data_IF_712098324658
#
_entry.id   IF_712098324658
#
_cell.length_a   1.000
_cell.length_b   1.000
_cell.length_c   1.000
_cell.angle_alpha   90.00
_cell.angle_beta   90.00
_cell.angle_gamma   90.00
#
_symmetry.space_group_name_H-M   'P 1'
#
loop_
_entity.id
_entity.type
_entity.pdbx_description
1 polymer ?
#
# COMPACT_ATOMS: atom_id res chain seq x y z
N UNK A 1 -17.95 5.97 -144.78
CA UNK A 1 -17.48 4.71 -145.15
C UNK A 1 -18.59 3.70 -145.71
N UNK A 2 -18.47 3.33 -147.07
CA UNK A 2 -19.90 2.51 -147.40
C UNK A 2 -19.65 1.20 -146.74
N UNK A 3 -20.96 0.83 -146.25
CA UNK A 3 -21.36 -0.29 -145.85
C UNK A 3 -21.45 -1.29 -146.72
N UNK A 4 -20.50 -2.41 -146.51
CA UNK A 4 -20.46 -3.38 -146.84
C UNK A 4 -21.59 -4.19 -147.10
N UNK A 5 -22.30 -5.04 -147.90
CA UNK A 5 -23.11 -6.13 -147.82
C UNK A 5 -22.53 -6.89 -147.46
N UNK A 6 -22.98 -8.07 -146.02
CA UNK A 6 -22.98 -8.95 -145.41
C UNK A 6 -23.38 -9.99 -146.46
N UNK A 7 -22.80 -11.40 -145.99
CA UNK A 7 -23.53 -12.37 -146.43
C UNK A 7 -24.82 -12.76 -146.01
N UNK A 8 -25.30 -12.65 -144.50
CA UNK A 8 -26.48 -12.68 -143.86
C UNK A 8 -27.04 -11.47 -144.74
N UNK A 9 -27.06 -10.73 -144.89
CA UNK A 9 -28.44 -9.48 -144.92
C UNK A 9 -28.50 -10.65 -146.75
N UNK A 10 -27.90 -10.81 -147.34
CA UNK A 10 -28.12 -11.40 -148.72
C UNK A 10 -29.17 -12.61 -148.42
N UNK A 11 -28.79 -13.60 -147.38
CA UNK A 11 -29.50 -14.85 -147.23
C UNK A 11 -30.96 -14.36 -146.41
N UNK A 12 -30.63 -13.47 -145.90
CA UNK A 12 -32.28 -12.97 -144.96
C UNK A 12 -33.44 -12.37 -146.20
N UNK A 13 -32.81 -11.54 -147.07
CA UNK A 13 -33.82 -11.22 -147.96
C UNK A 13 -33.88 -12.40 -149.42
N UNK A 14 -32.59 -13.22 -149.77
CA UNK A 14 -33.21 -14.21 -150.54
C UNK A 14 -34.25 -15.19 -149.67
N UNK A 15 -34.10 -15.43 -148.37
CA UNK A 15 -34.96 -16.00 -147.45
C UNK A 15 -36.72 -15.53 -147.19
N UNK A 16 -36.62 -14.36 -147.31
CA UNK A 16 -37.69 -12.98 -147.37
C UNK A 16 -38.66 -13.34 -148.98
N UNK A 17 -37.41 -13.18 -149.77
CA UNK A 17 -38.28 -12.84 -151.26
C UNK A 17 -38.68 -14.41 -151.50
N UNK A 18 -38.26 -15.80 -150.91
CA UNK A 18 -38.77 -16.81 -151.58
C UNK A 18 -39.97 -17.09 -150.76
N UNK A 19 -40.25 -16.45 -149.28
CA UNK A 19 -41.33 -16.62 -148.55
C UNK A 19 -42.36 -15.57 -149.05
N UNK A 20 -42.05 -14.58 -149.98
CA UNK A 20 -43.25 -13.67 -150.94
C UNK A 20 -43.19 -14.48 -151.78
N UNK A 21 -42.88 -16.14 -152.26
CA UNK A 21 -43.28 -16.50 -153.62
C UNK A 21 -42.04 -15.93 -154.36
N UNK A 22 -41.38 -15.40 -154.81
CA UNK A 22 -40.67 -14.61 -155.57
C UNK A 22 -39.72 -15.63 -156.06
N UNK A 23 -38.96 -15.47 -157.23
CA UNK A 23 -37.81 -16.09 -157.54
C UNK A 23 -36.70 -14.80 -157.02
N UNK A 24 -35.32 -15.33 -156.02
CA UNK A 24 -34.28 -14.64 -155.66
C UNK A 24 -33.72 -14.63 -157.00
N UNK A 25 -33.98 -13.06 -157.55
CA UNK A 25 -32.98 -12.88 -158.90
C UNK A 25 -31.39 -11.60 -158.12
N UNK A 26 -30.34 -11.39 -158.78
CA UNK A 26 -29.96 -10.50 -158.53
C UNK A 26 -30.60 -9.04 -158.54
N UNK A 27 -31.18 -8.47 -159.31
CA UNK A 27 -31.54 -7.70 -159.54
C UNK A 27 -32.86 -7.25 -158.84
N UNK A 28 -33.97 -8.33 -157.82
CA UNK A 28 -34.72 -8.57 -157.05
C UNK A 28 -33.75 -8.13 -155.80
N UNK A 29 -33.11 -8.73 -155.17
CA UNK A 29 -32.15 -8.75 -153.80
C UNK A 29 -31.65 -7.53 -153.94
N UNK A 30 -31.13 -7.11 -154.89
CA UNK A 30 -30.80 -5.22 -154.47
C UNK A 30 -31.64 -4.69 -154.70
N UNK A 31 -33.02 -4.79 -155.34
CA UNK A 31 -34.44 -3.92 -155.07
C UNK A 31 -34.55 -3.81 -153.16
N UNK A 32 -34.54 -5.02 -152.96
CA UNK A 32 -34.78 -5.53 -151.67
C UNK A 32 -33.95 -5.18 -150.27
N UNK A 33 -32.29 -5.22 -150.89
CA UNK A 33 -31.71 -4.02 -150.08
C UNK A 33 -31.19 -3.05 -150.12
N UNK A 34 -31.87 -2.30 -151.24
CA UNK A 34 -31.15 -1.17 -151.91
C UNK A 34 -30.03 -0.43 -152.33
N UNK A 35 -28.87 -1.61 -151.90
CA UNK A 35 -27.31 -1.41 -152.21
C UNK A 35 -26.52 -2.32 -152.62
N UNK A 36 -25.07 -2.50 -153.10
CA UNK A 36 -24.94 -3.23 -152.96
C UNK A 36 -24.58 -3.53 -154.60
N UNK A 37 -22.75 -3.82 -155.06
CA UNK A 37 -22.74 -4.15 -156.47
C UNK A 37 -22.94 -5.96 -156.53
N UNK A 38 -23.39 -5.78 -158.17
CA UNK A 38 -23.69 -7.27 -158.69
C UNK A 38 -23.06 -8.27 -158.50
N UNK A 39 -21.84 -8.36 -158.33
CA UNK A 39 -21.25 -8.83 -158.27
C UNK A 39 -20.78 -9.65 -156.95
N UNK A 40 -20.88 -8.95 -155.70
CA UNK A 40 -20.86 -9.50 -154.19
C UNK A 40 -22.14 -9.68 -153.83
N UNK A 41 -23.95 -9.54 -154.53
CA UNK A 41 -24.89 -10.14 -154.71
C UNK A 41 -24.71 -11.59 -155.23
N UNK A 42 -24.37 -11.30 -156.34
CA UNK A 42 -24.32 -13.10 -157.01
C UNK A 42 -23.85 -13.95 -156.49
N UNK A 43 -22.15 -13.81 -155.46
CA UNK A 43 -21.41 -14.53 -155.27
C UNK A 43 -22.38 -15.26 -153.85
N UNK A 44 -22.81 -14.08 -152.80
CA UNK A 44 -24.11 -14.59 -151.71
C UNK A 44 -24.73 -15.27 -151.86
N UNK A 45 -25.47 -14.71 -153.17
CA UNK A 45 -26.64 -15.69 -153.25
C UNK A 45 -26.35 -16.91 -153.86
N UNK A 46 -25.41 -17.51 -154.62
CA UNK A 46 -24.17 -18.90 -154.82
C UNK A 46 -24.15 -19.69 -153.63
N UNK A 47 -23.82 -19.17 -152.57
CA UNK A 47 -23.73 -19.44 -151.36
C UNK A 47 -24.90 -19.91 -150.96
N UNK A 48 -26.23 -18.93 -150.78
CA UNK A 48 -27.78 -19.35 -150.06
C UNK A 48 -28.39 -20.22 -150.73
N UNK A 49 -27.86 -20.32 -151.81
CA UNK A 49 -28.49 -21.94 -153.18
C UNK A 49 -27.56 -23.25 -152.46
N UNK A 50 -26.39 -23.25 -152.15
CA UNK A 50 -25.75 -24.30 -151.84
C UNK A 50 -26.11 -24.74 -150.33
N UNK A 51 -26.60 -23.63 -149.32
CA UNK A 51 -26.57 -24.09 -147.87
C UNK A 51 -28.75 -24.37 -147.81
N UNK A 52 -29.42 -23.52 -148.63
CA UNK A 52 -30.89 -23.45 -148.44
C UNK A 52 -31.50 -24.76 -148.13
N UNK A 53 -31.11 -25.99 -149.08
CA UNK A 53 -31.32 -27.07 -149.45
C UNK A 53 -30.78 -28.18 -148.44
N UNK A 54 -29.78 -27.98 -147.56
CA UNK A 54 -29.49 -28.46 -146.01
C UNK A 54 -29.87 -28.05 -145.46
N UNK A 55 -30.32 -26.74 -145.08
CA UNK A 55 -31.06 -26.45 -144.21
C UNK A 55 -32.29 -26.56 -143.84
N UNK A 56 -33.26 -26.97 -145.13
CA UNK A 56 -34.31 -26.92 -144.83
C UNK A 56 -34.44 -28.51 -144.69
N UNK A 57 -33.57 -29.42 -145.00
CA UNK A 57 -33.38 -30.96 -144.91
C UNK A 57 -33.34 -31.04 -143.39
N UNK A 58 -32.52 -30.23 -142.84
CA UNK A 58 -32.11 -30.73 -141.12
C UNK A 58 -33.59 -29.84 -140.34
N UNK A 59 -34.25 -29.18 -140.86
CA UNK A 59 -35.74 -28.51 -140.06
C UNK A 59 -36.55 -29.69 -140.40
N UNK A 60 -36.33 -29.88 -141.51
CA UNK A 60 -37.31 -31.07 -141.43
C UNK A 60 -37.21 -32.10 -140.30
N UNK A 61 -35.84 -32.83 -140.16
CA UNK A 61 -35.57 -34.05 -139.22
C UNK A 61 -35.48 -33.38 -138.16
N UNK A 62 -35.42 -32.06 -137.72
CA UNK A 62 -35.92 -31.83 -136.33
C UNK A 62 -37.03 -31.64 -136.20
N UNK A 63 -38.09 -31.40 -137.13
CA UNK A 63 -39.60 -30.96 -137.02
C UNK A 63 -40.44 -32.41 -137.06
N UNK A 64 -39.40 -33.87 -137.38
CA UNK A 64 -39.97 -35.22 -137.50
C UNK A 64 -39.79 -35.87 -136.28
N UNK A 65 -39.00 -35.08 -134.92
CA UNK A 65 -38.85 -35.95 -133.89
C UNK A 65 -40.21 -35.45 -133.13
N UNK A 66 -41.09 -36.62 -132.89
CA UNK A 66 -42.10 -36.62 -132.67
C UNK A 66 -42.13 -35.74 -131.08
N UNK A 67 -42.57 -34.66 -130.53
CA UNK A 67 -42.55 -34.15 -129.74
C UNK A 67 -43.50 -35.41 -128.58
N UNK A 68 -43.10 -35.33 -127.34
CA UNK A 68 -43.75 -36.19 -126.46
C UNK A 68 -44.92 -36.40 -126.68
N UNK A 69 -45.57 -36.92 -126.91
CA UNK A 69 -47.52 -37.33 -126.44
C UNK A 69 -48.20 -36.44 -125.70
N UNK A 70 -48.87 -35.16 -125.79
CA UNK A 70 -49.64 -34.10 -125.78
C UNK A 70 -50.23 -34.62 -123.81
N UNK A 71 -50.87 -36.12 -124.22
CA UNK A 71 -51.61 -36.72 -123.01
C UNK A 71 -50.52 -37.08 -122.32
N UNK A 72 -48.86 -37.77 -122.82
CA UNK A 72 -47.63 -38.25 -120.98
C UNK A 72 -47.46 -36.67 -120.77
N UNK A 73 -47.19 -35.57 -121.05
CA UNK A 73 -46.64 -34.57 -120.92
C UNK A 73 -47.74 -34.00 -120.16
N UNK A 74 -49.16 -33.86 -120.17
CA UNK A 74 -50.03 -33.28 -119.03
C UNK A 74 -50.06 -34.70 -117.67
N UNK A 75 -50.00 -35.77 -118.24
CA UNK A 75 -49.98 -36.68 -116.96
C UNK A 75 -48.57 -36.30 -116.05
N UNK A 76 -47.45 -36.10 -116.88
CA UNK A 76 -46.11 -36.04 -115.69
C UNK A 76 -46.33 -35.03 -114.94
N UNK A 77 -46.70 -34.08 -115.67
CA UNK A 77 -46.89 -32.49 -114.63
C UNK A 77 -48.09 -32.90 -114.39
N UNK A 78 -49.01 -33.46 -114.08
CA UNK A 78 -50.08 -33.55 -112.80
C UNK A 78 -49.48 -34.65 -111.77
N UNK A 79 -48.24 -35.68 -111.94
CA UNK A 79 -47.33 -36.36 -111.37
C UNK A 79 -46.79 -35.38 -110.68
N UNK A 80 -46.00 -34.88 -111.24
CA UNK A 80 -45.07 -33.40 -110.93
C UNK A 80 -45.80 -32.31 -109.81
N UNK A 81 -47.05 -31.78 -109.88
CA UNK A 81 -47.88 -31.06 -109.24
C UNK A 81 -48.33 -31.87 -107.70
N UNK A 82 -48.76 -33.02 -108.16
CA UNK A 82 -49.31 -33.48 -106.86
C UNK A 82 -48.12 -33.78 -105.96
N UNK A 83 -47.21 -34.64 -106.23
CA UNK A 83 -45.13 -34.76 -105.58
C UNK A 83 -45.44 -33.21 -105.10
N UNK A 84 -45.26 -32.27 -105.62
CA UNK A 84 -44.85 -31.44 -104.89
C UNK A 84 -45.78 -30.72 -104.00
N UNK A 85 -47.10 -30.77 -104.10
CA UNK A 85 -47.81 -30.44 -103.04
C UNK A 85 -47.66 -31.63 -101.56
N UNK A 86 -47.53 -32.69 -102.07
CA UNK A 86 -47.50 -34.05 -100.86
C UNK A 86 -45.86 -33.41 -100.21
N UNK A 87 -44.87 -33.22 -100.74
CA UNK A 87 -44.08 -32.76 -100.44
C UNK A 87 -43.69 -31.02 -99.45
N UNK A 88 -44.65 -30.57 -100.27
CA UNK A 88 -44.83 -29.17 -99.39
C UNK A 88 -45.89 -29.30 -97.77
N UNK A 89 -46.79 -29.97 -97.73
CA UNK A 89 -47.37 -30.97 -96.98
C UNK A 89 -46.67 -31.22 -95.94
N UNK A 90 -46.01 -32.39 -96.28
CA UNK A 90 -44.47 -33.06 -95.20
C UNK A 90 -43.78 -31.93 -94.99
N UNK A 91 -43.29 -30.99 -95.59
CA UNK A 91 -42.46 -29.79 -95.26
C UNK A 91 -42.98 -28.87 -94.25
N UNK A 92 -44.24 -28.51 -94.29
CA UNK A 92 -45.23 -27.63 -93.41
C UNK A 92 -45.23 -28.77 -92.06
N UNK A 93 -45.56 -29.86 -92.42
CA UNK A 93 -45.57 -30.72 -90.86
C UNK A 93 -44.63 -30.59 -90.35
N UNK A 94 -43.75 -30.80 -91.02
CA UNK A 94 -42.00 -30.58 -90.34
C UNK A 94 -41.94 -29.58 -89.66
N UNK A 95 -42.17 -28.57 -90.35
CA UNK A 95 -41.79 -26.67 -89.66
C UNK A 95 -43.25 -27.10 -88.53
N UNK A 96 -43.62 -27.21 -88.50
CA UNK A 96 -44.96 -27.59 -87.25
C UNK A 96 -44.31 -28.11 -86.21
N UNK A 97 -43.44 -29.51 -86.64
CA UNK A 97 -43.52 -29.98 -85.74
C UNK A 97 -42.15 -29.44 -84.75
N UNK A 98 -41.11 -29.23 -85.68
CA UNK A 98 -39.75 -28.66 -84.78
C UNK A 98 -39.86 -27.13 -84.60
N UNK A 99 -41.02 -26.36 -84.85
CA UNK A 99 -41.44 -25.14 -84.09
C UNK A 99 -41.83 -25.43 -82.49
N UNK A 100 -43.11 -26.33 -82.78
CA UNK A 100 -43.16 -26.73 -81.04
C UNK A 100 -42.31 -27.70 -80.57
N UNK A 101 -41.58 -28.05 -80.84
CA UNK A 101 -40.23 -28.43 -80.27
C UNK A 101 -39.60 -27.97 -79.70
N UNK A 102 -39.51 -26.30 -80.37
CA UNK A 102 -38.11 -25.49 -79.71
C UNK A 102 -39.09 -24.34 -79.27
N UNK A 103 -40.26 -24.25 -79.07
CA UNK A 103 -41.16 -23.75 -78.40
C UNK A 103 -41.14 -24.46 -76.79
N UNK A 104 -41.97 -25.58 -76.77
CA UNK A 104 -41.56 -26.59 -75.54
C UNK A 104 -39.88 -26.30 -74.78
N UNK A 105 -38.97 -26.63 -75.36
CA UNK A 105 -37.18 -26.25 -75.22
C UNK A 105 -37.19 -24.74 -74.57
N UNK A 106 -37.65 -23.99 -75.27
CA UNK A 106 -37.60 -22.91 -74.86
C UNK A 106 -38.44 -22.25 -73.38
N UNK A 107 -39.65 -23.07 -73.47
CA UNK A 107 -40.23 -23.08 -71.97
C UNK A 107 -39.61 -23.75 -71.22
N UNK A 108 -38.97 -24.62 -71.07
CA UNK A 108 -38.34 -25.67 -70.23
C UNK A 108 -37.09 -24.85 -69.82
N UNK A 109 -36.17 -24.06 -70.75
CA UNK A 109 -35.24 -22.98 -69.90
C UNK A 109 -35.66 -21.72 -69.70
N UNK A 110 -36.31 -21.09 -70.42
CA UNK A 110 -37.44 -20.05 -69.17
C UNK A 110 -37.07 -20.22 -67.63
N UNK A 111 -38.19 -21.29 -67.53
CA UNK A 111 -38.75 -22.35 -66.46
C UNK A 111 -37.12 -22.15 -65.34
N UNK A 112 -35.96 -23.29 -66.12
CA UNK A 112 -34.79 -23.59 -65.83
C UNK A 112 -34.23 -22.38 -65.15
N UNK A 113 -34.38 -21.48 -65.70
CA UNK A 113 -33.64 -19.69 -65.73
C UNK A 113 -34.07 -18.98 -64.03
N UNK A 114 -35.53 -18.63 -64.77
CA UNK A 114 -36.39 -18.48 -62.96
C UNK A 114 -35.97 -19.41 -62.07
N UNK A 115 -36.44 -20.65 -62.03
CA UNK A 115 -35.43 -21.44 -61.24
C UNK A 115 -33.90 -21.07 -60.71
N UNK A 116 -33.63 -21.49 -61.26
CA UNK A 116 -32.10 -20.95 -60.99
C UNK A 116 -31.86 -19.41 -60.41
N UNK A 117 -32.28 -18.56 -61.13
CA UNK A 117 -32.38 -16.92 -60.29
C UNK A 117 -32.65 -16.97 -59.14
N UNK A 118 -34.00 -17.80 -58.61
CA UNK A 118 -34.68 -17.98 -57.52
C UNK A 118 -33.34 -18.41 -56.56
N UNK A 119 -32.96 -19.92 -56.86
CA UNK A 119 -32.05 -20.47 -55.88
C UNK A 119 -30.98 -19.51 -56.11
N UNK A 120 -30.41 -18.47 -57.09
CA UNK A 120 -29.41 -17.65 -56.26
C UNK A 120 -29.34 -16.65 -55.79
N UNK A 121 -30.89 -16.05 -55.87
CA UNK A 121 -31.29 -14.99 -54.59
C UNK A 121 -31.18 -15.88 -53.31
N UNK A 122 -31.90 -16.46 -53.19
CA UNK A 122 -32.03 -17.25 -51.77
C UNK A 122 -30.49 -17.43 -50.80
N UNK A 123 -29.78 -18.38 -51.85
CA UNK A 123 -28.28 -18.49 -51.31
C UNK A 123 -27.56 -17.10 -50.77
N UNK A 124 -27.76 -15.96 -51.90
CA UNK A 124 -26.99 -14.86 -51.44
C UNK A 124 -27.98 -14.25 -50.17
N UNK A 125 -29.47 -14.56 -50.18
CA UNK A 125 -30.01 -14.20 -49.15
C UNK A 125 -29.28 -14.98 -47.58
N UNK A 126 -29.08 -15.89 -47.47
CA UNK A 126 -28.76 -16.84 -46.57
C UNK A 126 -26.97 -16.27 -46.33
N UNK A 127 -26.72 -16.07 -46.87
CA UNK A 127 -25.15 -15.89 -47.02
C UNK A 127 -24.91 -14.15 -46.48
N UNK A 128 -26.04 -13.27 -46.81
CA UNK A 128 -26.18 -11.80 -46.09
C UNK A 128 -26.63 -12.36 -44.49
N UNK A 129 -27.50 -13.27 -44.63
CA UNK A 129 -27.76 -13.17 -43.02
C UNK A 129 -26.70 -14.10 -42.32
N UNK A 130 -26.30 -14.53 -42.76
CA UNK A 130 -24.97 -15.41 -42.21
C UNK A 130 -24.40 -14.59 -41.97
N UNK A 131 -23.41 -13.65 -42.78
CA UNK A 131 -22.46 -12.92 -42.53
C UNK A 131 -22.62 -11.76 -41.65
N UNK A 132 -24.15 -11.37 -41.66
CA UNK A 132 -24.48 -10.58 -40.51
C UNK A 132 -24.41 -11.10 -39.03
N UNK A 133 -25.10 -12.22 -38.96
CA UNK A 133 -25.29 -13.25 -37.69
C UNK A 133 -23.77 -13.30 -36.94
N UNK A 134 -22.86 -13.50 -37.89
CA UNK A 134 -20.90 -13.99 -37.67
C UNK A 134 -20.42 -12.52 -37.02
N UNK A 135 -21.10 -11.49 -37.69
CA UNK A 135 -20.68 -10.64 -37.27
C UNK A 135 -21.19 -10.03 -36.00
N UNK A 136 -22.16 -10.13 -35.88
CA UNK A 136 -23.43 -9.68 -34.55
C UNK A 136 -22.19 -10.32 -33.42
N UNK A 137 -22.43 -11.89 -34.23
CA UNK A 137 -21.64 -12.81 -32.77
C UNK A 137 -20.24 -12.47 -32.34
N UNK A 138 -19.58 -11.98 -33.30
CA UNK A 138 -17.62 -11.87 -33.42
C UNK A 138 -17.83 -10.16 -32.35
N UNK A 139 -18.98 -9.25 -32.92
CA UNK A 139 -18.58 -7.94 -31.56
C UNK A 139 -19.58 -8.33 -30.55
N UNK A 140 -20.18 -9.20 -30.35
CA UNK A 140 -20.75 -9.58 -28.91
C UNK A 140 -19.97 -10.41 -28.08
N UNK A 141 -18.80 -11.28 -28.64
CA UNK A 141 -18.09 -11.94 -28.12
C UNK A 141 -16.99 -10.66 -27.82
N UNK A 142 -16.18 -9.81 -28.50
CA UNK A 142 -15.62 -8.86 -28.58
C UNK A 142 -15.63 -7.94 -26.88
N UNK A 143 -17.12 -7.47 -26.88
CA UNK A 143 -17.92 -6.71 -25.74
C UNK A 143 -17.61 -7.65 -24.53
N UNK A 144 -18.25 -8.89 -24.43
CA UNK A 144 -17.81 -10.01 -23.64
C UNK A 144 -16.27 -10.36 -23.13
N UNK A 145 -15.30 -10.10 -24.40
CA UNK A 145 -13.99 -10.20 -23.75
C UNK A 145 -13.31 -8.89 -23.32
N UNK A 146 -13.57 -7.60 -24.20
CA UNK A 146 -13.56 -7.04 -22.68
C UNK A 146 -14.10 -6.52 -21.79
N UNK A 147 -15.71 -6.62 -21.05
CA UNK A 147 -15.75 -7.06 -19.96
C UNK A 147 -14.80 -7.93 -19.20
N UNK A 148 -14.72 -9.09 -19.21
CA UNK A 148 -14.08 -10.10 -18.65
C UNK A 148 -12.60 -10.05 -18.27
N UNK A 149 -12.28 -9.08 -19.20
CA UNK A 149 -10.81 -8.25 -18.85
C UNK A 149 -11.06 -7.15 -17.75
N UNK A 150 -12.06 -6.56 -18.44
CA UNK A 150 -12.02 -5.08 -17.13
C UNK A 150 -12.79 -5.54 -15.47
N UNK A 151 -13.42 -6.65 -15.55
CA UNK A 151 -13.65 -7.58 -14.58
C UNK A 151 -12.36 -7.94 -13.79
N UNK A 152 -11.59 -9.11 -14.60
CA UNK A 152 -9.93 -9.51 -14.05
C UNK A 152 -9.19 -8.27 -13.39
N UNK A 153 -9.01 -6.91 -14.40
CA UNK A 153 -8.50 -6.12 -13.82
C UNK A 153 -8.86 -5.11 -12.51
N UNK A 154 -10.24 -5.27 -12.38
CA UNK A 154 -11.07 -4.70 -11.32
C UNK A 154 -11.03 -5.42 -10.14
N UNK A 155 -11.17 -7.07 -10.06
CA UNK A 155 -10.77 -8.09 -9.08
C UNK A 155 -9.28 -8.04 -8.68
N UNK A 156 -8.20 -7.82 -9.32
CA UNK A 156 -6.56 -7.75 -9.13
C UNK A 156 -6.66 -6.30 -8.50
N UNK A 157 -7.41 -5.45 -9.05
CA UNK A 157 -6.78 -4.01 -8.34
C UNK A 157 -7.58 -4.41 -6.68
N UNK A 158 -8.46 -4.71 -6.54
CA UNK A 158 -9.13 -4.98 -5.12
C UNK A 158 -8.05 -5.68 -4.18
N UNK A 159 -7.38 -6.74 -5.25
CA UNK A 159 -6.98 -7.52 -4.32
C UNK A 159 -5.65 -7.19 -3.55
N UNK A 160 -4.74 -6.51 -4.88
CA UNK A 160 -3.39 -5.53 -4.37
C UNK A 160 -4.00 -4.78 -3.54
N UNK A 161 -5.29 -3.85 -3.10
CA UNK A 161 -5.87 -2.97 -2.04
C UNK A 161 -6.25 -3.82 -0.44
N UNK A 162 -6.46 -5.11 -1.09
CA UNK A 162 -6.82 -5.83 0.25
C UNK A 162 -5.17 -6.04 1.06
N UNK A 163 -4.82 -6.58 -0.02
CA UNK A 163 -3.07 -7.18 0.73
C UNK A 163 -2.32 -6.00 0.92
N UNK A 164 -2.72 -4.78 0.84
CA UNK A 164 -2.01 -3.54 1.05
C UNK A 164 -2.34 -2.97 2.15
N UNK A 165 -3.69 -3.20 1.98
CA UNK A 165 -4.61 -3.40 4.05
C UNK A 165 -3.86 -4.23 4.88
N UNK A 166 -4.06 -5.28 4.63
CA UNK A 166 -3.11 -6.51 5.71
C UNK A 166 -1.97 -6.20 6.02
N UNK A 167 -0.96 -5.91 4.91
CA UNK A 167 0.46 -5.26 5.38
C UNK A 167 0.28 -4.15 6.17
N UNK A 168 -0.55 -3.39 5.90
CA UNK A 168 -0.55 -2.24 6.92
C UNK A 168 -1.49 -2.71 8.48
N UNK A 169 -2.09 -3.26 8.52
CA UNK A 169 -2.94 -3.58 9.34
C UNK A 169 -1.70 -4.62 10.64
N UNK A 170 -1.22 -5.73 9.60
CA UNK A 170 0.46 -6.29 10.67
C UNK A 170 1.38 -5.36 11.40
N UNK A 171 1.92 -4.19 10.42
CA UNK A 171 2.67 -3.36 10.81
C UNK A 171 2.08 -2.60 12.04
N UNK A 172 0.80 -2.41 12.16
CA UNK A 172 0.37 -1.32 13.15
C UNK A 172 -0.18 -2.33 14.23
N UNK A 173 -0.33 -3.37 14.06
CA UNK A 173 -0.59 -4.46 15.52
C UNK A 173 1.54 -4.74 15.92
N UNK A 174 2.21 -4.70 15.18
CA UNK A 174 3.73 -5.38 15.18
C UNK A 174 3.62 -4.02 16.27
N UNK A 175 3.43 -2.30 15.29
CA UNK A 175 3.80 -0.97 16.04
C UNK A 175 3.08 -1.15 17.81
N UNK A 176 1.72 -1.75 17.74
CA UNK A 176 1.09 -1.88 19.23
C UNK A 176 1.39 -2.23 20.14
N UNK A 177 1.80 -3.76 19.49
CA UNK A 177 2.96 -4.73 20.71
C UNK A 177 3.71 -3.88 20.81
N UNK A 178 5.04 -3.41 20.13
CA UNK A 178 6.14 -2.76 20.60
C UNK A 178 6.05 -1.85 21.81
N UNK A 179 4.97 -1.35 21.29
CA UNK A 179 4.41 0.22 22.46
C UNK A 179 4.07 -0.38 24.03
N UNK A 180 3.16 -1.17 23.60
CA UNK A 180 3.06 -1.95 24.83
C UNK A 180 4.01 -2.64 25.57
N UNK A 181 4.75 -3.34 24.85
CA UNK A 181 6.26 -3.85 25.87
C UNK A 181 6.92 -2.71 26.07
N UNK A 182 7.46 -1.82 25.77
CA UNK A 182 7.80 -0.41 25.70
C UNK A 182 7.38 0.00 26.82
N UNK A 183 5.88 -0.25 27.12
CA UNK A 183 5.27 0.86 28.20
C UNK A 183 4.71 -0.24 29.20
N UNK A 184 5.02 -1.42 29.44
CA UNK A 184 4.99 -2.15 30.02
C UNK A 184 6.64 -2.68 30.94
N UNK A 185 7.69 -2.34 29.99
CA UNK A 185 8.76 -2.24 30.42
C UNK A 185 8.98 -1.11 31.10
N UNK A 186 8.71 -0.05 31.18
CA UNK A 186 8.69 1.51 31.49
C UNK A 186 7.80 1.45 33.33
N UNK A 187 6.56 0.73 33.32
CA UNK A 187 5.89 0.44 33.85
C UNK A 187 6.77 -0.07 35.02
N UNK A 188 7.24 -1.60 35.12
CA UNK A 188 8.01 -2.38 36.06
C UNK A 188 9.20 -1.83 36.09
N UNK A 189 10.03 -0.57 35.65
CA UNK A 189 11.42 0.00 35.82
C UNK A 189 10.87 1.10 36.80
N UNK A 190 9.78 1.47 36.86
CA UNK A 190 9.35 2.61 37.69
C UNK A 190 8.59 2.44 38.81
N UNK A 191 7.98 0.70 38.92
CA UNK A 191 7.73 -0.05 40.07
C UNK A 191 8.56 -0.35 41.05
N UNK A 192 9.74 -0.51 40.25
CA UNK A 192 11.20 -1.12 40.97
C UNK A 192 11.69 0.28 41.65
N UNK A 193 12.14 1.26 40.64
CA UNK A 193 12.79 2.97 41.42
C UNK A 193 11.41 3.08 42.46
N UNK A 194 10.07 3.02 42.83
CA UNK A 194 9.51 3.45 43.78
C UNK A 194 9.62 2.36 44.84
N UNK A 195 10.09 0.80 44.86
CA UNK A 195 10.59 -0.01 45.84
C UNK A 195 11.50 0.32 46.49
N UNK A 196 12.20 0.11 45.72
CA UNK A 196 13.76 0.87 45.96
C UNK A 196 13.41 2.53 46.33
N UNK A 197 13.36 3.30 46.46
CA UNK A 197 13.08 4.44 47.28
C UNK A 197 12.26 4.39 48.30
N UNK A 198 11.00 3.78 48.93
CA UNK A 198 10.07 2.88 49.85
C UNK A 198 11.06 2.61 50.66
N UNK A 199 12.23 1.32 50.37
CA UNK A 199 12.94 0.28 51.20
C UNK A 199 13.96 1.80 51.63
N UNK A 200 14.81 2.71 51.11
CA UNK A 200 15.88 3.40 51.64
C UNK A 200 14.51 4.35 52.27
N UNK A 201 13.90 4.93 52.32
CA UNK A 201 13.00 5.83 53.19
C UNK A 201 12.96 5.19 54.50
N UNK A 202 12.17 3.59 54.38
CA UNK A 202 11.86 2.82 55.67
C UNK A 202 13.07 2.51 56.31
N UNK A 203 14.46 2.28 55.82
CA UNK A 203 16.07 1.98 56.32
C UNK A 203 16.30 3.70 57.18
N UNK A 204 16.10 4.52 56.44
CA UNK A 204 16.69 5.85 57.14
C UNK A 204 15.76 5.80 58.28
N UNK A 205 14.01 6.01 57.93
CA UNK A 205 13.54 5.82 59.38
C UNK A 205 13.78 4.91 60.30
N UNK A 206 14.07 3.76 60.31
CA UNK A 206 14.57 2.60 61.33
C UNK A 206 15.42 3.13 61.72
N UNK A 207 16.77 3.54 61.01
CA UNK A 207 18.27 4.07 61.50
C UNK A 207 17.74 5.54 62.59
N UNK A 208 16.94 6.28 62.10
CA UNK A 208 16.34 7.30 63.05
C UNK A 208 15.79 6.88 64.18
N UNK A 209 15.22 6.10 64.33
CA UNK A 209 14.23 5.02 65.09
C UNK A 209 15.28 4.82 66.18
N UNK A 210 16.05 4.03 65.71
CA UNK A 210 17.61 3.20 66.63
C UNK A 210 18.06 4.18 66.88
N UNK A 211 18.57 5.32 66.41
CA UNK A 211 19.49 6.53 67.24
C UNK A 211 18.72 7.54 68.16
N UNK A 212 17.32 7.91 67.62
CA UNK A 212 16.39 8.05 68.88
C UNK A 212 16.33 7.30 70.32
N UNK A 213 16.12 5.78 70.29
CA UNK A 213 15.92 5.14 71.14
C UNK A 213 17.19 4.85 71.66
N UNK A 214 18.57 4.74 71.27
CA UNK A 214 19.88 5.21 71.72
C UNK A 214 20.46 5.70 72.67
N UNK A 215 19.84 7.72 72.22
CA UNK A 215 20.17 8.69 72.80
C UNK A 215 18.57 8.81 73.75
N UNK A 216 17.66 8.03 74.07
CA UNK A 216 16.57 7.99 74.75
C UNK A 216 17.48 6.97 76.14
N UNK A 217 17.91 6.05 75.93
CA UNK A 217 18.27 4.79 76.63
C UNK A 217 19.78 5.61 77.34
N UNK A 218 20.64 6.27 76.54
CA UNK A 218 21.88 7.34 77.08
C UNK A 218 21.37 8.27 78.10
N UNK A 219 20.47 8.66 78.26
CA UNK A 219 19.68 9.96 78.39
C UNK A 219 19.24 9.18 80.18
N UNK A 220 18.27 8.51 79.91
CA UNK A 220 17.97 7.78 80.95
C UNK A 220 19.20 6.90 82.09
N UNK A 221 20.38 6.64 81.44
CA UNK A 221 21.51 6.41 82.19
C UNK A 221 22.45 7.48 83.07
N UNK A 222 22.07 8.07 82.06
CA UNK A 222 22.79 9.83 82.87
C UNK A 222 22.32 10.26 83.59
N UNK A 223 20.70 9.91 83.85
CA UNK A 223 19.73 10.80 84.67
C UNK A 223 20.19 9.76 86.10
N UNK A 224 19.85 8.55 85.66
CA UNK A 224 20.53 7.43 87.12
C UNK A 224 21.91 7.74 87.70
N UNK A 225 22.40 7.96 86.86
CA UNK A 225 24.27 8.49 87.31
C UNK A 225 24.47 9.48 87.99
N UNK A 226 23.14 10.63 87.87
CA UNK A 226 23.20 11.57 88.08
C UNK A 226 22.26 11.63 89.39
N UNK A 227 21.71 10.90 89.40
CA UNK A 227 20.48 10.69 90.46
C UNK A 227 21.63 10.38 91.62
N UNK A 228 22.37 9.08 91.61
CA UNK A 228 23.02 8.63 92.48
C UNK A 228 24.25 9.41 92.83
N UNK A 229 24.77 10.29 91.93
CA UNK A 229 25.65 10.95 92.23
C UNK A 229 25.34 12.50 93.62
N UNK A 230 24.25 12.71 92.53
CA UNK A 230 23.67 13.68 93.52
C UNK A 230 22.75 12.73 94.89
N UNK A 231 22.36 11.78 95.39
CA UNK A 231 22.46 11.31 96.26
C UNK A 231 23.25 11.43 97.18
N UNK A 232 24.95 10.45 96.75
CA UNK A 232 25.44 10.44 97.20
C UNK A 232 26.79 11.85 97.86
N UNK A 233 25.96 12.96 96.53
CA UNK A 233 26.78 13.93 97.44
C UNK A 233 25.73 14.56 98.69
N UNK A 234 24.67 14.37 98.41
CA UNK A 234 23.89 14.14 99.74
C UNK A 234 23.69 13.98 100.64
N UNK A 235 24.30 12.46 100.61
CA UNK A 235 24.65 11.87 101.74
C UNK A 235 25.87 12.00 102.52
N UNK A 236 27.12 12.39 101.68
CA UNK A 236 28.42 13.01 102.09
C UNK A 236 28.32 14.40 102.94
N UNK A 237 27.35 15.13 102.12
CA UNK A 237 27.02 16.37 102.32
C UNK A 237 26.35 16.38 104.11
N UNK A 238 25.29 15.54 104.07
CA UNK A 238 25.29 15.27 105.87
C UNK A 238 25.89 14.69 106.62
N UNK A 239 26.96 14.01 105.79
CA UNK A 239 27.71 13.22 107.04
C UNK A 239 28.82 13.96 107.41
N UNK A 240 29.11 15.19 106.41
CA UNK A 240 30.03 16.28 106.74
C UNK A 240 29.46 17.36 107.55
N UNK A 241 28.24 17.67 107.45
CA UNK A 241 26.96 18.23 108.52
C UNK A 241 27.23 17.86 110.20
N UNK A 242 27.00 16.36 110.03
CA UNK A 242 26.67 15.11 111.26
C UNK A 242 28.18 15.71 111.87
N UNK A 243 29.29 15.36 111.65
CA UNK A 243 30.85 15.33 111.38
C UNK A 243 31.27 16.70 112.15
N UNK A 244 30.78 17.95 111.26
CA UNK A 244 31.08 19.51 112.26
C UNK A 244 29.98 19.56 113.68
N UNK A 245 28.51 19.20 113.73
CA UNK A 245 27.59 19.09 114.82
C UNK A 245 28.54 18.22 115.74
N UNK A 246 29.33 16.93 115.67
CA UNK A 246 29.48 16.31 116.61
C UNK A 246 31.03 16.69 116.61
N UNK A 247 32.06 17.37 115.75
CA UNK A 247 33.00 17.86 116.24
C UNK A 247 32.74 19.51 117.04
N UNK A 248 31.60 20.27 116.89
CA UNK A 248 31.65 21.56 117.23
C UNK A 248 31.26 21.03 119.02
N UNK A 249 29.74 19.50 119.17
CA UNK A 249 29.82 18.99 120.70
C UNK A 249 31.36 18.35 121.08
N UNK A 250 31.78 18.13 120.28
CA UNK A 250 33.30 17.68 121.45
C UNK A 250 34.11 18.98 121.83
N UNK A 251 34.28 19.92 121.00
CA UNK A 251 34.57 21.12 121.44
C UNK A 251 33.74 22.22 122.20
N UNK A 252 32.53 21.62 123.04
CA UNK A 252 32.05 22.43 123.64
C UNK A 252 32.30 21.46 125.05
N UNK A 253 32.26 20.33 124.86
CA UNK A 253 32.94 19.24 126.01
C UNK A 253 33.86 19.56 126.41
N UNK A 254 34.82 19.64 125.30
CA UNK A 254 36.22 19.83 125.79
C UNK A 254 36.14 21.33 126.69
N UNK A 255 35.34 22.66 125.89
CA UNK A 255 35.51 24.12 126.90
C UNK A 255 34.70 24.02 128.08
N UNK A 256 33.66 22.66 128.30
CA UNK A 256 33.37 22.41 129.84
C UNK A 256 34.03 21.88 130.43
N UNK A 257 34.96 20.94 129.87
CA UNK A 257 36.33 20.46 130.54
C UNK A 257 37.41 21.39 131.12
N UNK A 258 37.53 22.12 130.54
CA UNK A 258 38.26 23.18 130.85
C UNK A 258 37.90 24.25 131.95
N UNK A 259 36.74 24.78 131.81
CA UNK A 259 35.81 25.23 132.92
C UNK A 259 35.71 24.44 133.85
N UNK A 260 35.11 23.30 133.84
CA UNK A 260 35.37 22.03 135.03
C UNK A 260 36.80 22.17 135.81
N UNK A 261 38.15 22.13 134.88
CA UNK A 261 39.41 21.87 135.68
C UNK A 261 39.65 23.41 136.13
N UNK A 262 39.09 24.85 135.73
CA UNK A 262 39.63 25.46 136.54
C UNK A 262 38.87 26.04 137.19
N UNK A 263 37.44 25.31 137.43
CA UNK A 263 36.20 25.16 138.89
C UNK A 263 37.33 24.72 139.69
N UNK A 264 38.06 23.45 139.29
CA UNK A 264 38.62 22.93 140.50
C UNK A 264 40.11 23.39 141.09
N UNK A 265 40.69 24.11 140.02
CA UNK A 265 41.95 25.10 140.08
C UNK A 265 41.50 26.19 141.22
N UNK A 266 40.13 27.09 141.00
CA UNK A 266 39.38 28.24 141.28
C UNK A 266 39.18 27.41 143.00
N UNK A 267 38.60 25.99 143.01
CA UNK A 267 38.50 24.86 144.49
C UNK A 267 39.74 25.02 145.14
N UNK A 268 40.80 24.46 144.69
CA UNK A 268 42.22 24.21 145.25
C UNK A 268 42.60 25.63 145.52
N UNK A 269 42.07 27.23 145.05
CA UNK A 269 42.63 28.58 145.65
C UNK A 269 41.90 28.00 146.73
N UNK A 270 40.72 28.09 146.43
CA UNK A 270 39.50 28.33 148.07
C UNK A 270 40.01 27.61 148.95
N UNK A 271 40.56 26.59 148.91
CA UNK A 271 41.07 25.53 149.91
C UNK A 271 42.40 26.18 150.26
N UNK A 272 43.55 26.46 149.04
CA UNK A 272 44.86 27.20 149.46
C UNK A 272 44.63 28.47 150.60
N UNK A 273 43.59 29.61 149.97
CA UNK A 273 42.82 30.79 150.83
C UNK A 273 42.22 30.36 152.66
N UNK A 274 41.60 29.26 152.47
CA UNK A 274 40.75 28.27 153.46
C UNK A 274 42.02 27.69 154.28
N UNK A 275 42.76 27.45 154.20
CA UNK A 275 43.84 27.18 154.74
C UNK A 275 44.82 27.87 155.61
N UNK A 276 45.12 29.46 154.27
CA UNK A 276 45.82 30.20 155.18
C UNK A 276 44.74 31.18 155.99
N UNK A 277 43.63 31.21 156.14
CA UNK A 277 42.69 31.66 156.96
C UNK A 277 42.60 30.97 158.21
N UNK A 278 42.88 29.86 158.57
CA UNK A 278 42.90 28.62 159.61
C UNK A 278 44.18 28.86 160.29
N UNK A 279 45.54 28.54 159.81
CA UNK A 279 46.65 28.73 159.78
C UNK A 279 46.82 30.52 160.38
N UNK A 280 46.08 31.56 160.31
CA UNK A 280 46.08 32.48 160.61
C UNK A 280 44.78 32.62 161.91
N UNK A 281 43.69 31.72 162.13
CA UNK A 281 42.69 31.54 163.26
C UNK A 281 43.78 30.62 164.44
N UNK A 282 44.55 30.15 163.91
CA UNK A 282 44.88 28.99 164.78
C UNK A 282 46.32 30.19 165.71
N UNK A 283 46.94 30.65 164.99
CA UNK A 283 48.15 31.65 165.33
C UNK A 283 47.50 32.63 166.03
N UNK A 284 46.22 33.01 165.49
CA UNK A 284 45.44 34.30 166.53
C UNK A 284 45.05 33.67 168.00
N UNK A 285 44.56 32.20 168.17
CA UNK A 285 44.08 31.61 169.32
C UNK A 285 45.33 31.23 170.51
N UNK A 286 46.35 31.21 169.77
CA UNK A 286 47.51 31.28 170.65
C UNK A 286 47.74 32.56 171.23
N UNK A 287 47.69 33.40 170.75
CA UNK A 287 47.81 34.71 171.25
C UNK A 287 47.17 35.47 172.19
N UNK A 288 46.11 35.20 172.88
CA UNK A 288 45.66 35.80 174.05
C UNK A 288 45.40 35.32 175.72
N UNK A 289 46.93 33.60 176.10
CA UNK A 289 47.32 33.03 177.21
C UNK A 289 48.24 33.69 177.38
N UNK A 290 49.12 34.46 177.20
CA UNK A 290 50.34 35.13 178.09
C UNK A 290 50.98 36.40 177.72
N UNK A 291 49.77 37.43 178.08
CA UNK A 291 50.71 38.44 178.14
C UNK A 291 51.51 38.64 179.83
N UNK A 292 52.86 38.34 180.09
CA UNK A 292 52.78 39.27 181.48
C UNK A 292 54.30 40.19 180.48
N UNK A 293 54.36 41.19 180.89
CA UNK A 293 55.62 42.09 181.21
C UNK A 293 55.81 42.75 179.50
N UNK A 294 55.68 44.45 179.36
CA UNK A 294 56.52 45.28 178.97
C UNK A 294 56.52 45.88 177.53
N UNK A 295 56.11 47.45 177.30
CA UNK A 295 56.84 47.57 176.78
C UNK A 295 58.14 48.24 176.67
N UNK A 296 58.56 48.86 175.14
CA UNK A 296 58.51 49.74 173.92
C UNK A 296 58.78 49.70 172.78
N UNK A 297 58.07 51.06 172.00
CA UNK A 297 58.90 51.25 170.70
C UNK A 297 60.21 51.23 170.30
N UNK A 298 60.29 50.63 169.02
CA UNK A 298 61.03 52.19 167.84
C UNK A 298 61.70 51.48 166.57
N UNK A 299 61.57 52.01 165.56
CA UNK A 299 62.19 52.30 163.98
C UNK A 299 62.74 51.36 163.29
N UNK A 300 63.10 51.57 162.23
CA UNK A 300 63.41 52.26 161.00
C UNK A 300 63.69 51.65 160.15
N UNK A 301 63.02 52.09 158.90
CA UNK A 301 63.41 52.25 157.39
C UNK A 301 64.85 51.52 156.66
N UNK A 302 65.36 51.68 155.46
CA UNK A 302 64.27 52.26 154.19
C UNK A 302 64.94 51.04 153.31
N UNK A 303 64.48 52.02 151.76
CA UNK A 303 65.83 51.91 150.48
C UNK A 303 65.29 50.81 149.57
N UNK A 304 64.40 51.30 148.43
CA UNK A 304 64.97 51.42 147.06
C UNK A 304 65.20 50.10 146.34
N UNK A 305 64.87 49.38 145.08
CA UNK A 305 65.30 50.07 143.42
C UNK A 305 64.21 49.20 142.66
N UNK A 306 64.09 50.05 141.95
CA UNK A 306 64.10 49.38 140.25
C UNK A 306 64.61 48.77 139.48
N UNK A 307 65.02 48.95 137.75
CA UNK A 307 63.41 48.86 136.66
C UNK A 307 64.21 47.95 135.80
N UNK A 308 63.19 48.61 134.72
CA UNK A 308 63.54 48.22 133.24
C UNK A 308 63.24 47.02 132.42
N UNK A 309 62.44 47.21 131.16
CA UNK A 309 62.75 47.62 129.88
C UNK A 309 62.88 46.28 128.95
N UNK A 310 63.14 46.92 127.54
CA UNK A 310 62.55 46.81 126.39
C UNK A 310 62.56 45.84 124.76
N UNK A 311 61.90 46.19 123.92
CA UNK A 311 62.52 46.14 122.61
C UNK A 311 61.64 44.80 122.01
N UNK A 312 61.58 45.01 121.19
CA UNK A 312 61.21 44.75 119.36
C UNK A 312 62.05 43.73 118.65
N UNK A 313 61.54 43.78 117.14
CA UNK A 313 61.35 42.76 116.54
C UNK A 313 62.06 42.34 115.11
N UNK A 314 61.24 40.97 114.24
CA UNK A 314 62.15 41.59 112.39
C UNK A 314 62.11 40.28 112.17
N UNK A 315 61.48 39.53 110.71
CA UNK A 315 62.01 39.23 109.54
C UNK A 315 62.28 37.57 109.27
N UNK A 316 61.39 36.98 108.70
CA UNK A 316 61.75 36.40 107.36
C UNK A 316 63.11 35.26 107.08
N UNK A 317 63.00 34.71 106.00
CA UNK A 317 62.41 33.95 104.84
C UNK A 317 62.82 32.41 104.76
N UNK A 318 61.92 31.65 103.68
CA UNK A 318 63.15 30.64 102.65
C UNK A 318 62.62 29.69 102.82
N UNK A 319 61.82 28.88 101.81
CA UNK A 319 62.03 27.72 100.62
C UNK A 319 62.74 26.09 100.98
N UNK A 320 62.10 25.30 99.75
CA UNK A 320 61.86 24.17 99.46
C UNK A 320 62.15 23.06 99.51
N UNK A 321 61.27 22.16 99.05
CA UNK A 321 61.35 21.18 97.92
C UNK A 321 60.31 20.41 97.97
N UNK A 322 59.67 20.57 96.14
CA UNK A 322 60.01 19.29 95.07
C UNK A 322 59.47 18.03 95.10
N UNK A 323 58.81 17.95 94.02
CA UNK A 323 58.41 16.88 93.07
C UNK A 323 57.09 16.10 93.08
N UNK A 324 56.86 15.99 91.79
CA UNK A 324 55.57 15.04 90.96
C UNK A 324 54.15 14.75 91.39
#
# INVERSE_FOLDING_TARGET
MAKGISELDVHQAADDIIAAGERPTVERIRAHLGTGSPNTVTRWLETWWQTVGFRLRQRAIEAAVPGIPERVAHLSQRLWQAALQDAGELAQTQLESTRHALEERERLLEEDRVALTLAIEASQKREREAQVQTQAAATTAEQLAAQVSQMTAQVQDLLRQRDGAYGRAERLEQELDAVRRSLGEAAAAHEEERRALQAHVRAVEDRAHTEVDRHRQALRSAEQEWGRERMALATSLRESEQQAIAAANREQQALRRLEGVNARADGLEAQLTSLKETTRQVTEALRQGRANTATPSRQSKPRRTAPRRVGEPTQEPNSRKSKT
#
